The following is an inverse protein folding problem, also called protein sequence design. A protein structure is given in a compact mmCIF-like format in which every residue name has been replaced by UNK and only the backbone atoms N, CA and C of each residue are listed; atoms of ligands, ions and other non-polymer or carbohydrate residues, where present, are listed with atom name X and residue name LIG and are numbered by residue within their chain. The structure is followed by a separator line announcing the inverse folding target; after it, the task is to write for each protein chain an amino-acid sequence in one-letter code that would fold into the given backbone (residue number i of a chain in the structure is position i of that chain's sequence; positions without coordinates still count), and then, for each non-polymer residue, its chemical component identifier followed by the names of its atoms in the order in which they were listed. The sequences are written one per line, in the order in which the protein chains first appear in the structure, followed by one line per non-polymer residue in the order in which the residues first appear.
data_IF_159819623749
#
_entry.id   IF_159819623749
#
_cell.length_a   1.000
_cell.length_b   1.000
_cell.length_c   1.000
_cell.angle_alpha   90.00
_cell.angle_beta   90.00
_cell.angle_gamma   90.00
#
_symmetry.space_group_name_H-M   'P 1'
#
loop_
_entity.id
_entity.type
_entity.pdbx_description
1 polymer ?
#
# COMPACT_ATOMS: atom_id res chain seq x y z
N UNK A 1 -18.33 -30.02 -5.57
CA UNK A 1 -18.36 -29.60 -3.83
C UNK A 1 -16.88 -30.31 -3.53
N UNK A 2 -16.62 -28.92 -2.59
CA UNK A 2 -15.57 -29.46 -1.92
C UNK A 2 -15.11 -30.90 -0.92
N UNK A 3 -15.39 -31.80 -1.12
CA UNK A 3 -15.30 -33.15 -0.30
C UNK A 3 -14.16 -34.20 0.17
N UNK A 4 -12.96 -33.80 -0.90
CA UNK A 4 -12.14 -33.64 -0.69
C UNK A 4 -11.14 -33.55 -0.22
N UNK A 5 -9.89 -34.27 0.60
CA UNK A 5 -8.93 -33.99 1.65
C UNK A 5 -7.91 -32.72 1.04
N UNK A 6 -7.76 -32.65 -0.66
CA UNK A 6 -6.76 -31.77 -1.27
C UNK A 6 -7.65 -30.47 -0.96
N UNK A 7 -9.21 -31.03 -1.29
CA UNK A 7 -10.01 -29.38 -1.69
C UNK A 7 -10.20 -29.09 -0.52
N UNK A 8 -10.29 -29.04 0.64
CA UNK A 8 -10.66 -28.20 1.92
C UNK A 8 -8.74 -28.08 2.56
N UNK A 9 -7.89 -28.63 1.99
CA UNK A 9 -6.51 -28.18 2.30
C UNK A 9 -6.78 -26.75 1.48
N UNK A 10 -6.76 -27.06 -0.16
CA UNK A 10 -7.06 -25.92 -0.90
C UNK A 10 -7.80 -24.68 -0.15
N UNK A 11 -8.88 -24.93 0.39
CA UNK A 11 -10.01 -23.68 0.93
C UNK A 11 -9.19 -23.43 1.87
N UNK A 12 -8.52 -24.06 3.00
CA UNK A 12 -7.83 -23.76 4.26
C UNK A 12 -6.54 -22.42 3.75
N UNK A 13 -6.03 -23.11 2.64
CA UNK A 13 -4.68 -22.06 2.01
C UNK A 13 -5.06 -20.63 1.65
N UNK A 14 -6.29 -20.63 0.77
CA UNK A 14 -6.83 -19.77 0.27
C UNK A 14 -7.30 -18.72 1.17
N UNK A 15 -8.35 -19.30 2.00
CA UNK A 15 -8.69 -18.68 3.42
C UNK A 15 -7.56 -17.69 4.17
N UNK A 16 -6.41 -18.24 4.36
CA UNK A 16 -4.93 -17.68 5.11
C UNK A 16 -4.08 -16.83 4.28
N UNK A 17 -4.07 -17.49 2.81
CA UNK A 17 -3.96 -16.20 1.98
C UNK A 17 -4.49 -14.97 1.56
N UNK A 18 -5.69 -14.80 1.78
CA UNK A 18 -6.62 -14.05 1.34
C UNK A 18 -6.46 -12.84 2.71
N UNK A 19 -6.63 -13.46 3.75
CA UNK A 19 -6.30 -12.80 5.26
C UNK A 19 -5.44 -11.78 5.18
N UNK A 20 -3.85 -12.51 4.93
CA UNK A 20 -2.75 -12.03 4.81
C UNK A 20 -2.82 -10.95 3.84
N UNK A 21 -2.95 -11.15 2.50
CA UNK A 21 -3.18 -10.15 1.64
C UNK A 21 -3.69 -8.93 2.05
N UNK A 22 -4.74 -9.43 2.62
CA UNK A 22 -5.65 -8.14 2.80
C UNK A 22 -4.99 -7.49 4.26
N UNK A 23 -4.04 -7.90 5.11
CA UNK A 23 -3.32 -7.05 5.73
C UNK A 23 -1.80 -6.29 5.01
N UNK A 24 -1.88 -7.04 4.11
CA UNK A 24 -0.59 -6.28 3.57
C UNK A 24 -1.32 -5.06 2.89
N UNK A 25 -2.43 -5.02 2.18
CA UNK A 25 -3.35 -3.95 1.48
C UNK A 25 -3.36 -2.87 2.24
N UNK A 26 -3.80 -3.10 4.08
CA UNK A 26 -4.26 -2.19 4.75
C UNK A 26 -3.16 -1.74 5.10
N UNK A 27 -2.21 -2.32 5.55
CA UNK A 27 -0.83 -1.82 5.98
C UNK A 27 -0.12 -0.52 4.97
N UNK A 28 -0.35 -1.23 3.75
CA UNK A 28 0.22 0.11 2.27
C UNK A 28 -0.85 0.80 2.43
N UNK A 29 -2.14 0.88 2.36
CA UNK A 29 -3.23 2.00 2.47
C UNK A 29 -2.66 2.79 3.51
N UNK A 30 -2.76 2.30 4.54
CA UNK A 30 -2.41 3.00 5.78
C UNK A 30 -1.36 4.07 5.64
N UNK A 31 0.03 3.87 5.58
CA UNK A 31 1.44 4.79 4.95
C UNK A 31 0.51 5.73 4.18
N UNK A 32 -0.19 5.28 2.78
CA UNK A 32 -0.35 5.91 1.84
C UNK A 32 -1.19 7.31 2.59
N UNK A 33 -2.42 6.79 3.22
CA UNK A 33 -2.98 7.84 4.17
C UNK A 33 -2.50 8.73 5.00
N UNK A 34 -1.40 8.51 5.43
CA UNK A 34 -0.15 9.25 6.14
C UNK A 34 0.14 10.15 5.29
N UNK A 35 0.60 10.10 4.27
CA UNK A 35 0.92 10.72 3.08
C UNK A 35 0.20 12.10 2.56
N UNK A 36 -1.32 11.22 2.52
CA UNK A 36 -2.47 12.29 1.97
C UNK A 36 -2.88 13.42 3.33
N UNK A 37 -2.61 12.74 4.70
CA UNK A 37 -3.23 13.39 5.51
C UNK A 37 -2.25 14.75 6.06
N UNK A 38 -1.06 14.36 5.83
CA UNK A 38 0.10 15.48 5.42
C UNK A 38 0.24 16.78 4.18
N UNK A 39 -0.68 16.05 3.67
CA UNK A 39 -0.35 17.11 1.98
C UNK A 39 -1.78 18.02 2.70
N UNK A 40 -2.60 17.19 2.81
CA UNK A 40 -4.05 18.29 3.10
C UNK A 40 -3.46 19.18 4.45
N UNK A 41 -2.91 19.00 4.97
CA UNK A 41 -2.22 19.55 6.16
C UNK A 41 -1.54 21.09 5.97
N UNK A 42 -0.81 21.12 5.21
CA UNK A 42 -0.11 21.82 4.47
C UNK A 42 1.45 21.55 4.96
N UNK A 43 1.47 20.92 5.66
CA UNK A 43 3.53 20.27 5.81
C UNK A 43 3.74 19.63 5.12
N UNK A 44 4.78 20.86 4.04
CA UNK A 44 5.51 19.78 2.91
C UNK A 44 6.78 19.14 3.75
N UNK A 45 7.14 19.39 4.72
CA UNK A 45 8.33 18.72 5.27
C UNK A 45 7.57 17.41 5.73
N UNK A 46 6.65 17.23 6.82
CA UNK A 46 6.20 16.05 7.07
C UNK A 46 5.07 15.25 5.94
N UNK A 47 5.02 15.91 4.57
CA UNK A 47 4.56 15.13 3.59
C UNK A 47 5.45 14.51 3.16
N UNK A 48 6.68 14.80 3.05
CA UNK A 48 8.18 14.45 2.33
C UNK A 48 8.70 13.12 2.96
N UNK A 49 8.76 13.72 4.62
CA UNK A 49 9.22 12.43 5.46
C UNK A 49 7.91 11.01 5.43
N UNK A 50 6.41 11.42 5.21
CA UNK A 50 5.19 10.79 5.21
C UNK A 50 6.01 9.67 3.64
N UNK A 51 6.03 10.59 2.84
CA UNK A 51 6.77 9.64 1.70
C UNK A 51 7.52 8.70 1.78
N UNK A 52 8.46 9.36 2.35
CA UNK A 52 9.55 7.97 2.41
C UNK A 52 9.58 6.86 2.97
N UNK A 53 8.69 7.11 3.79
CA UNK A 53 8.31 6.03 5.09
C UNK A 53 7.10 5.07 3.77
N UNK A 54 6.51 5.63 2.91
CA UNK A 54 5.05 4.88 2.53
C UNK A 54 6.18 3.97 1.26
N UNK A 55 6.59 4.84 0.93
CA UNK A 55 7.54 4.09 -0.12
C UNK A 55 8.28 2.92 -0.13
N UNK A 56 8.55 2.54 0.92
CA UNK A 56 9.27 0.96 0.86
C UNK A 56 8.04 0.33 1.19
N UNK A 57 7.11 0.38 1.99
CA UNK A 57 5.78 -0.55 2.09
C UNK A 57 4.76 -0.36 0.81
N UNK A 58 4.96 0.48 -0.41
CA UNK A 58 4.33 0.46 -1.21
C UNK A 58 4.98 -0.94 -2.34
N UNK A 59 6.32 -0.77 -2.25
CA UNK A 59 7.20 -1.29 -2.82
C UNK A 59 6.98 -3.03 -2.45
N UNK A 60 7.05 -3.34 -0.89
CA UNK A 60 7.08 -4.44 -0.64
C UNK A 60 5.49 -4.91 -0.52
N UNK A 61 4.24 -4.46 -1.65
CA UNK A 61 3.09 -4.58 -1.35
C UNK A 61 3.45 -5.61 -3.12
N UNK A 62 4.13 -5.11 -3.90
CA UNK A 62 4.46 -5.31 -5.01
C UNK A 62 5.23 -6.35 -5.10
N UNK A 63 6.48 -6.63 -3.84
CA UNK A 63 7.42 -7.26 -4.24
C UNK A 63 6.29 -9.01 -3.43
N UNK A 64 5.24 -8.82 -3.00
CA UNK A 64 4.60 -9.84 -2.43
C UNK A 64 3.06 -10.36 -3.41
N UNK A 65 3.16 -9.20 -3.99
CA UNK A 65 2.33 -9.73 -5.09
C UNK A 65 0.79 -9.23 -5.24
N UNK A 66 0.34 -8.29 -3.65
CA UNK A 66 -0.92 -7.68 -3.28
C UNK A 66 -1.20 -6.62 -4.09
N UNK A 67 -0.45 -5.74 -4.91
CA UNK A 67 -0.83 -5.08 -5.73
C UNK A 67 0.24 -4.44 -7.02
N UNK A 68 -0.01 -4.13 -8.48
CA UNK A 68 0.72 -4.29 -9.60
C UNK A 68 1.56 -3.31 -9.45
N UNK A 69 3.06 -3.38 -9.71
CA UNK A 69 4.02 -2.47 -9.88
C UNK A 69 3.00 -0.89 -10.74
N UNK A 70 2.86 -0.81 -11.59
CA UNK A 70 2.10 -0.10 -12.50
C UNK A 70 0.97 1.00 -11.47
N UNK A 71 0.51 0.26 -10.36
CA UNK A 71 -0.18 0.90 -10.18
C UNK A 71 0.69 1.52 -8.80
N UNK A 72 1.09 1.19 -8.21
CA UNK A 72 2.35 1.70 -7.33
C UNK A 72 3.10 2.73 -7.66
N UNK A 73 3.52 2.77 -8.80
CA UNK A 73 4.52 3.57 -9.76
C UNK A 73 3.72 5.11 -10.29
N UNK A 74 2.53 4.82 -10.25
CA UNK A 74 1.37 5.65 -10.86
C UNK A 74 1.06 6.53 -9.60
N UNK A 75 0.71 6.03 -8.40
CA UNK A 75 0.17 6.35 -6.90
C UNK A 75 1.50 7.14 -6.85
N UNK A 76 2.61 6.64 -6.83
CA UNK A 76 4.12 7.33 -5.90
C UNK A 76 4.26 8.70 -6.89
N UNK A 77 4.22 8.31 -8.20
CA UNK A 77 4.51 9.86 -8.93
C UNK A 77 3.33 11.11 -8.40
N UNK A 78 1.81 10.41 -8.42
CA UNK A 78 1.07 11.74 -8.18
C UNK A 78 0.92 11.86 -6.56
N UNK A 79 1.59 11.15 -5.35
CA UNK A 79 2.09 11.67 -4.12
C UNK A 79 3.06 12.27 -4.54
N UNK A 80 4.10 12.46 -5.23
CA UNK A 80 5.72 13.33 -4.91
C UNK A 80 5.38 14.33 -5.96
N UNK A 81 4.10 14.61 -6.91
CA UNK A 81 4.03 15.30 -7.59
C UNK A 81 3.32 17.07 -6.46
N UNK A 82 2.18 15.90 -5.86
CA UNK A 82 1.49 17.10 -4.93
C UNK A 82 2.08 17.60 -4.16
N UNK A 83 2.85 16.98 -3.06
CA UNK A 83 4.20 17.21 -2.46
C UNK A 83 5.28 19.04 -3.05
N UNK A 84 5.62 18.39 -4.08
CA UNK A 84 6.16 18.89 -5.23
C UNK A 84 5.56 20.28 -5.27
N UNK A 85 4.39 20.48 -5.73
CA UNK A 85 3.70 21.80 -5.99
C UNK A 85 2.96 22.44 -4.58
N UNK A 86 3.36 21.66 -3.03
CA UNK A 86 3.06 22.35 -1.86
C UNK A 86 4.09 23.93 -1.79
N UNK A 87 3.22 24.55 -1.25
CA UNK A 87 4.12 25.55 -1.19
C UNK A 87 4.82 25.35 0.26
N UNK A 88 6.09 25.71 0.24
CA UNK A 88 7.75 25.55 1.36
C UNK A 88 7.22 26.96 2.36
N UNK A 89 6.70 26.30 3.73
CA UNK A 89 6.84 27.04 5.13
C UNK A 89 7.98 27.85 4.93
#
# INVERSE_FOLDING_TARGET
MANTASARKRIRQTAKRTLRNHARKTRMRTFVKKVEVACASGDKAAAAEALRLAQPEMQRAVGKGVIHLNTVSRKLSRLSARIKAMASA
#
